data_IF_575806414404
#
_entry.id   IF_575806414404
#
_cell.length_a   1.000
_cell.length_b   1.000
_cell.length_c   1.000
_cell.angle_alpha   90.00
_cell.angle_beta   90.00
_cell.angle_gamma   90.00
#
_symmetry.space_group_name_H-M   'P 1'
#
loop_
_entity.id
_entity.type
_entity.pdbx_description
1 polymer ?
#
# COMPACT_ATOMS: atom_id res chain seq x y z
N UNK A 1 12.34 44.71 -2.18
CA UNK A 1 11.10 44.27 -2.99
C UNK A 1 11.53 45.45 -4.46
N UNK A 2 11.71 44.20 -5.30
CA UNK A 2 12.23 44.99 -6.09
C UNK A 2 11.26 44.58 -7.13
N UNK A 3 10.71 45.36 -8.18
CA UNK A 3 9.94 45.37 -9.46
C UNK A 3 10.05 45.63 -10.99
N UNK A 4 10.77 44.29 -11.18
CA UNK A 4 11.17 44.99 -12.99
C UNK A 4 10.49 45.03 -13.78
N UNK A 5 10.12 46.13 -14.20
CA UNK A 5 9.29 46.21 -15.80
C UNK A 5 9.96 46.29 -16.58
N UNK A 6 9.74 45.40 -17.66
CA UNK A 6 10.73 45.36 -18.93
C UNK A 6 9.81 45.77 -19.88
N UNK A 7 9.59 47.16 -20.24
CA UNK A 7 8.85 47.72 -21.70
C UNK A 7 9.40 47.72 -22.75
N UNK A 8 8.79 46.48 -23.35
CA UNK A 8 9.05 46.07 -24.99
C UNK A 8 9.02 47.03 -26.06
N UNK A 9 9.30 48.40 -26.18
CA UNK A 9 9.14 49.07 -27.58
C UNK A 9 9.27 48.68 -29.27
N UNK A 10 8.16 48.03 -29.21
CA UNK A 10 8.00 47.52 -30.54
C UNK A 10 7.69 48.51 -31.78
N UNK A 11 8.83 48.77 -32.46
CA UNK A 11 9.22 49.65 -33.48
C UNK A 11 8.45 48.47 -34.80
N UNK A 12 6.90 49.60 -35.19
CA UNK A 12 6.28 48.72 -35.96
C UNK A 12 6.75 49.42 -37.57
N UNK A 13 7.87 49.14 -38.01
CA UNK A 13 8.51 49.55 -39.50
C UNK A 13 7.43 48.84 -40.40
N UNK A 14 6.38 49.48 -41.10
CA UNK A 14 5.22 49.83 -42.23
C UNK A 14 6.34 49.08 -43.56
N UNK A 15 6.55 47.51 -44.22
CA UNK A 15 6.65 47.74 -45.53
C UNK A 15 5.41 47.51 -46.28
N UNK A 16 5.11 47.80 -46.95
CA UNK A 16 4.03 47.65 -48.00
C UNK A 16 4.89 46.70 -49.14
N UNK A 17 4.41 45.21 -49.25
CA UNK A 17 4.13 44.72 -50.61
C UNK A 17 2.82 44.12 -50.72
N UNK A 18 2.31 44.31 -51.45
CA UNK A 18 1.16 43.89 -51.82
C UNK A 18 1.16 42.41 -52.59
N UNK A 19 0.65 41.19 -52.71
CA UNK A 19 0.55 40.06 -52.88
C UNK A 19 1.27 38.50 -52.20
N UNK A 20 1.67 38.77 -51.28
CA UNK A 20 1.75 37.40 -50.73
C UNK A 20 1.51 37.21 -49.25
N UNK A 21 0.53 37.76 -49.19
CA UNK A 21 -0.09 38.26 -47.45
C UNK A 21 -0.66 36.59 -46.66
N UNK A 22 -1.10 36.20 -47.73
CA UNK A 22 -2.40 35.49 -47.51
C UNK A 22 -1.80 33.74 -46.88
N UNK A 23 -0.08 33.60 -47.92
CA UNK A 23 0.60 31.96 -47.21
C UNK A 23 0.81 32.32 -45.77
N UNK A 24 1.09 33.59 -45.65
CA UNK A 24 2.23 33.95 -44.64
C UNK A 24 1.37 34.04 -43.15
N UNK A 25 -0.14 34.27 -43.53
CA UNK A 25 -0.90 34.45 -42.41
C UNK A 25 -1.12 32.91 -42.07
N UNK A 26 -1.88 32.21 -43.08
CA UNK A 26 -2.50 30.55 -42.87
C UNK A 26 -1.31 30.05 -42.31
N UNK A 27 0.44 30.03 -42.51
CA UNK A 27 1.12 29.29 -41.71
C UNK A 27 1.58 30.19 -40.56
N UNK A 28 1.32 31.00 -40.32
CA UNK A 28 1.36 31.46 -39.12
C UNK A 28 0.52 31.33 -38.02
N UNK A 29 -0.73 30.83 -38.49
CA UNK A 29 -1.93 30.52 -37.88
C UNK A 29 -1.43 28.93 -37.50
N UNK A 30 -0.99 28.17 -38.74
CA UNK A 30 -0.30 26.99 -38.16
C UNK A 30 0.36 26.53 -37.38
N UNK A 31 1.43 26.98 -37.85
CA UNK A 31 2.49 26.76 -36.48
C UNK A 31 2.19 27.42 -35.23
N UNK A 32 1.25 28.74 -35.25
CA UNK A 32 1.04 28.82 -33.81
C UNK A 32 0.16 27.68 -33.15
N UNK A 33 -0.84 27.30 -33.84
CA UNK A 33 -1.77 26.06 -33.86
C UNK A 33 -0.87 25.14 -33.44
N UNK A 34 -0.13 24.53 -34.05
CA UNK A 34 0.42 23.16 -34.02
C UNK A 34 1.33 23.40 -32.75
N UNK A 35 2.41 24.83 -32.70
CA UNK A 35 2.50 24.98 -31.27
C UNK A 35 1.87 25.34 -29.96
N UNK A 36 0.74 25.67 -30.47
CA UNK A 36 -0.02 25.59 -28.97
C UNK A 36 -0.83 24.14 -28.52
N UNK A 37 -0.86 23.08 -29.89
CA UNK A 37 -0.82 21.84 -29.23
C UNK A 37 -0.16 21.09 -29.40
N UNK A 38 1.28 21.21 -29.39
CA UNK A 38 1.93 20.36 -28.73
C UNK A 38 2.53 20.81 -27.17
N UNK A 39 2.45 22.12 -27.02
CA UNK A 39 2.32 22.90 -25.82
C UNK A 39 1.08 22.37 -24.90
N UNK A 40 0.47 22.16 -25.70
CA UNK A 40 -1.36 21.45 -24.95
C UNK A 40 -0.74 19.93 -24.43
N UNK A 41 -0.46 19.43 -25.12
CA UNK A 41 0.07 17.74 -25.55
C UNK A 41 1.27 17.49 -24.40
N UNK A 42 2.25 18.11 -24.10
CA UNK A 42 3.38 18.28 -23.10
C UNK A 42 2.69 18.81 -21.61
N UNK A 43 1.65 19.47 -21.60
CA UNK A 43 0.70 18.98 -20.37
C UNK A 43 -0.13 18.47 -20.06
N UNK A 44 0.17 16.83 -20.35
CA UNK A 44 -0.41 15.78 -19.67
C UNK A 44 0.44 15.50 -18.41
N UNK A 45 -0.03 16.13 -17.45
CA UNK A 45 0.26 15.52 -15.88
C UNK A 45 1.27 14.45 -16.26
N UNK A 46 2.09 15.30 -15.60
CA UNK A 46 3.50 14.33 -14.91
C UNK A 46 2.90 13.73 -13.37
N UNK A 47 1.87 12.84 -13.54
CA UNK A 47 1.51 12.50 -11.97
C UNK A 47 2.46 10.88 -11.86
N UNK A 48 3.14 11.60 -10.76
CA UNK A 48 4.03 10.21 -10.02
C UNK A 48 3.36 9.28 -9.28
N UNK A 49 2.88 7.93 -10.38
CA UNK A 49 2.57 7.01 -9.84
C UNK A 49 3.51 6.04 -8.68
N UNK A 50 3.11 5.72 -7.28
CA UNK A 50 4.08 4.80 -6.46
C UNK A 50 3.49 3.86 -5.78
N UNK A 51 3.83 2.92 -6.26
CA UNK A 51 3.05 1.28 -5.29
C UNK A 51 4.36 1.33 -3.59
N UNK A 52 3.39 0.75 -3.09
CA UNK A 52 3.74 0.96 -1.20
C UNK A 52 3.17 -0.39 -1.19
N UNK A 53 4.30 -1.40 -0.43
CA UNK A 53 3.95 -2.71 -0.04
C UNK A 53 3.36 -2.47 1.58
N UNK A 54 2.19 -3.28 2.24
CA UNK A 54 2.09 -3.67 3.68
C UNK A 54 2.31 -4.89 3.72
N UNK A 55 3.08 -5.34 4.47
CA UNK A 55 3.55 -6.75 5.27
C UNK A 55 1.81 -7.05 6.34
N UNK A 56 1.52 -8.75 5.71
CA UNK A 56 0.22 -9.09 6.11
C UNK A 56 -0.40 -8.66 7.31
N UNK A 57 -1.23 -8.17 8.16
CA UNK A 57 -1.95 -7.77 9.30
C UNK A 57 -0.95 -6.28 9.16
N UNK A 58 -0.45 -5.89 9.29
CA UNK A 58 0.47 -4.71 9.51
C UNK A 58 0.20 -3.23 8.86
N UNK A 59 -0.13 -1.94 8.99
CA UNK A 59 -0.38 -1.05 9.30
C UNK A 59 0.65 -0.34 8.79
N UNK A 60 2.36 -0.72 8.99
CA UNK A 60 3.30 -0.29 9.11
C UNK A 60 4.25 -0.25 7.81
N UNK A 61 4.48 0.65 6.97
CA UNK A 61 5.23 1.25 5.72
C UNK A 61 6.55 0.61 6.34
N UNK A 62 7.24 -0.28 4.94
CA UNK A 62 8.50 -0.57 4.85
C UNK A 62 9.34 0.34 4.76
N UNK A 63 10.88 0.46 5.64
CA UNK A 63 11.33 0.90 5.22
C UNK A 63 11.81 1.28 4.03
N UNK A 64 12.29 0.27 3.08
CA UNK A 64 12.18 0.78 1.58
C UNK A 64 11.62 1.44 1.27
N UNK A 65 10.09 1.17 1.20
CA UNK A 65 8.85 2.18 0.89
C UNK A 65 8.82 3.61 1.21
N UNK A 66 8.94 3.83 3.07
CA UNK A 66 9.16 5.17 2.92
C UNK A 66 10.48 5.67 2.39
N UNK A 67 10.98 5.01 1.92
CA UNK A 67 12.68 5.99 1.50
C UNK A 67 11.97 6.17 -0.16
N UNK A 68 11.20 5.38 -0.62
CA UNK A 68 11.13 5.46 -1.96
C UNK A 68 9.98 6.65 -1.94
N UNK A 69 8.92 6.58 -1.25
CA UNK A 69 8.01 7.60 -0.86
C UNK A 69 8.56 9.20 -0.65
N UNK A 70 9.57 9.36 0.24
CA UNK A 70 10.36 10.61 0.16
C UNK A 70 11.28 10.79 -0.90
N UNK A 71 11.81 10.02 -1.23
CA UNK A 71 12.74 10.35 -2.78
C UNK A 71 11.78 10.81 -3.93
N UNK A 72 10.48 10.00 -4.04
CA UNK A 72 9.55 10.46 -5.04
C UNK A 72 9.09 12.17 -4.67
N UNK A 73 8.54 11.98 -3.46
CA UNK A 73 8.35 13.56 -3.23
C UNK A 73 9.41 14.63 -3.60
N UNK A 74 10.80 14.21 -2.89
CA UNK A 74 11.62 15.26 -3.36
C UNK A 74 11.90 15.33 -4.65
N UNK A 75 11.63 13.97 -5.94
CA UNK A 75 11.68 14.65 -7.18
C UNK A 75 10.57 15.46 -7.94
N UNK A 76 9.47 15.18 -7.16
CA UNK A 76 7.83 15.92 -7.69
C UNK A 76 8.21 17.32 -7.12
N UNK A 77 9.13 17.54 -5.94
CA UNK A 77 8.90 18.94 -5.60
C UNK A 77 7.74 19.24 -4.44
N UNK A 78 7.67 19.08 -3.08
CA UNK A 78 6.71 19.59 -2.46
C UNK A 78 5.88 20.92 -2.80
N UNK A 79 6.57 21.68 -2.70
CA UNK A 79 5.86 23.47 -3.72
C UNK A 79 4.94 22.91 -4.94
N UNK A 80 5.81 21.97 -5.75
CA UNK A 80 5.05 21.51 -7.20
C UNK A 80 3.64 21.03 -6.94
N UNK A 81 3.77 19.96 -5.30
CA UNK A 81 2.33 18.60 -5.40
C UNK A 81 0.94 19.55 -5.05
N UNK A 82 -0.05 19.77 -6.09
CA UNK A 82 -1.58 20.43 -6.09
C UNK A 82 -2.35 18.80 -4.82
N UNK A 83 -2.43 17.40 -5.79
CA UNK A 83 -2.77 17.03 -5.02
C UNK A 83 -2.00 15.30 -4.15
N UNK A 84 -2.21 14.81 -3.74
CA UNK A 84 -1.71 13.72 -3.38
C UNK A 84 -2.65 12.85 -2.85
N UNK A 85 -3.09 11.55 -3.78
CA UNK A 85 -3.90 10.60 -3.83
C UNK A 85 -3.61 9.68 -3.28
N UNK A 86 -4.01 9.20 -2.10
CA UNK A 86 -4.02 7.33 -1.35
C UNK A 86 -4.81 7.09 -1.57
N UNK A 87 -4.63 5.13 -1.61
CA UNK A 87 -5.40 4.35 -2.24
C UNK A 87 -4.98 3.20 -1.64
N UNK A 88 -5.93 2.65 -0.92
CA UNK A 88 -5.13 1.13 -0.47
C UNK A 88 -6.13 -0.50 -0.28
N UNK A 89 -5.66 -0.92 -0.86
CA UNK A 89 -6.60 -2.26 -1.71
C UNK A 89 -7.25 -2.72 -0.30
N UNK A 90 -8.58 -3.60 -0.50
CA UNK A 90 -8.85 -4.31 0.28
C UNK A 90 -7.96 -5.53 1.23
N UNK A 91 -8.53 -5.87 2.64
CA UNK A 91 -7.83 -6.78 3.14
C UNK A 91 -7.78 -8.31 2.78
N UNK A 92 -7.09 -8.60 2.76
CA UNK A 92 -6.86 -10.08 2.10
C UNK A 92 -7.19 -11.42 2.35
N UNK A 93 -7.05 -12.52 2.43
CA UNK A 93 -7.26 -13.79 3.00
C UNK A 93 -5.93 -13.78 3.99
N UNK A 94 -4.43 -13.06 3.30
CA UNK A 94 -3.27 -13.44 4.45
C UNK A 94 -3.19 -12.25 5.52
N UNK A 95 -3.95 -11.29 5.35
CA UNK A 95 -4.47 -9.89 6.55
C UNK A 95 -5.54 -10.49 7.70
N UNK A 96 -6.49 -11.65 6.90
CA UNK A 96 -7.16 -12.43 8.16
C UNK A 96 -6.33 -13.36 9.10
N UNK A 97 -5.31 -14.31 8.08
CA UNK A 97 -4.82 -15.13 8.88
C UNK A 97 -3.64 -14.61 9.66
N UNK A 98 -2.93 -12.92 9.49
CA UNK A 98 -2.61 -12.30 10.33
C UNK A 98 -2.91 -11.77 11.50
N UNK A 99 -3.69 -11.19 11.15
CA UNK A 99 -4.63 -10.95 12.34
C UNK A 99 -5.17 -12.13 13.26
N UNK A 100 -5.40 -13.35 12.78
CA UNK A 100 -6.06 -14.26 13.61
C UNK A 100 -4.89 -14.95 14.55
N UNK A 101 -3.94 -15.00 13.83
CA UNK A 101 -2.22 -15.36 14.60
C UNK A 101 -2.29 -14.30 15.43
N UNK A 102 -2.01 -13.07 15.50
CA UNK A 102 -1.58 -12.06 16.26
C UNK A 102 -3.32 -12.27 17.97
N UNK A 103 -4.00 -12.70 17.62
CA UNK A 103 -5.36 -12.86 18.00
C UNK A 103 -5.24 -13.66 19.51
N UNK A 104 -4.81 -14.80 18.35
CA UNK A 104 -4.37 -16.28 19.23
C UNK A 104 -3.28 -16.08 20.18
N UNK A 105 -2.32 -15.38 19.92
CA UNK A 105 -0.80 -14.80 20.44
C UNK A 105 -1.43 -14.15 21.54
N UNK A 106 -1.83 -13.04 21.40
CA UNK A 106 -2.81 -12.82 22.76
C UNK A 106 -3.10 -13.45 23.52
N UNK A 107 -4.19 -14.40 23.21
CA UNK A 107 -4.84 -15.49 24.37
C UNK A 107 -3.71 -16.10 24.76
N UNK A 108 -3.18 -16.73 24.18
CA UNK A 108 -1.97 -17.74 24.83
C UNK A 108 -0.85 -17.05 25.41
N UNK A 109 -0.65 -15.67 25.46
CA UNK A 109 0.50 -14.76 26.21
C UNK A 109 1.90 -15.09 25.00
N UNK A 110 2.37 -13.90 25.30
CA UNK A 110 3.01 -13.04 24.19
C UNK A 110 4.35 -14.03 23.76
N UNK A 111 4.67 -15.33 23.82
CA UNK A 111 5.46 -16.26 23.62
C UNK A 111 4.96 -17.18 22.72
N UNK A 112 3.39 -17.39 22.70
CA UNK A 112 2.85 -18.79 22.08
C UNK A 112 2.52 -18.53 20.14
N UNK A 113 3.73 -17.73 20.13
CA UNK A 113 2.89 -16.91 18.39
C UNK A 113 3.64 -17.36 17.91
N UNK A 114 4.74 -18.16 17.56
CA UNK A 114 6.34 -18.56 16.51
C UNK A 114 6.03 -19.45 15.74
N UNK A 115 7.13 -20.05 15.07
CA UNK A 115 6.55 -21.30 14.61
C UNK A 115 6.65 -22.52 15.61
N UNK A 116 6.07 -23.82 15.27
CA UNK A 116 5.89 -24.51 15.80
C UNK A 116 7.73 -25.17 16.36
N UNK A 117 8.56 -24.88 16.05
CA UNK A 117 9.95 -25.53 16.00
C UNK A 117 10.73 -24.45 17.02
N UNK A 118 10.03 -23.66 17.26
CA UNK A 118 10.73 -22.19 18.86
C UNK A 118 9.68 -22.40 19.85
N UNK A 119 8.67 -23.33 19.83
CA UNK A 119 7.58 -23.00 21.28
C UNK A 119 8.23 -23.72 22.49
N UNK A 120 8.05 -23.05 23.78
CA UNK A 120 8.50 -23.55 24.78
C UNK A 120 7.36 -24.44 24.83
N UNK A 121 7.77 -25.18 26.49
CA UNK A 121 7.12 -26.26 26.82
C UNK A 121 5.90 -25.04 27.50
N UNK A 122 6.10 -24.15 27.83
CA UNK A 122 4.44 -23.34 28.64
C UNK A 122 3.63 -22.86 27.46
N UNK A 123 4.26 -22.79 26.50
CA UNK A 123 3.67 -22.16 25.31
C UNK A 123 3.19 -23.73 24.75
N UNK A 124 3.47 -24.98 24.81
CA UNK A 124 2.47 -25.60 24.50
C UNK A 124 1.45 -26.04 24.92
N UNK A 125 1.76 -26.32 26.52
CA UNK A 125 0.64 -26.40 27.51
C UNK A 125 -0.68 -24.70 27.39
N UNK A 126 -0.20 -24.09 27.34
CA UNK A 126 -1.02 -23.22 27.13
C UNK A 126 -2.10 -22.94 26.06
N UNK A 127 -1.53 -23.30 24.58
CA UNK A 127 -1.93 -24.06 23.33
C UNK A 127 -2.64 -24.93 23.41
N UNK A 128 -2.85 -25.84 24.23
CA UNK A 128 -3.33 -27.05 24.28
C UNK A 128 -4.79 -26.94 25.29
N UNK A 129 -4.25 -26.24 26.82
CA UNK A 129 -5.14 -25.56 27.56
C UNK A 129 -6.00 -24.61 26.79
N UNK A 130 -5.70 -24.26 26.23
CA UNK A 130 -6.76 -23.05 25.04
C UNK A 130 -7.53 -23.84 24.48
N UNK A 131 -6.87 -24.71 23.50
CA UNK A 131 -7.88 -25.94 22.65
C UNK A 131 -8.97 -26.77 23.54
N UNK A 132 -8.42 -26.83 24.82
CA UNK A 132 -8.99 -27.97 25.70
C UNK A 132 -10.90 -27.29 25.95
N UNK A 133 -10.49 -25.47 26.00
CA UNK A 133 -11.11 -24.47 26.81
C UNK A 133 -12.07 -24.62 25.40
N UNK A 134 -11.74 -24.28 24.33
CA UNK A 134 -12.72 -23.50 23.14
C UNK A 134 -13.11 -24.84 22.91
N UNK A 135 -13.07 -26.11 22.63
CA UNK A 135 -13.26 -27.32 22.35
C UNK A 135 -13.91 -28.24 22.91
N UNK A 136 -13.57 -28.48 24.29
CA UNK A 136 -13.69 -29.64 25.28
C UNK A 136 -12.75 -30.98 25.06
N UNK A 137 -12.23 -31.15 23.90
CA UNK A 137 -11.73 -32.28 23.50
C UNK A 137 -9.84 -32.41 23.83
N UNK A 138 -9.33 -33.45 23.44
CA UNK A 138 -7.82 -33.54 23.49
C UNK A 138 -6.94 -33.17 22.04
N UNK A 139 -6.13 -32.41 22.25
CA UNK A 139 -5.34 -32.38 21.50
C UNK A 139 -5.30 -33.37 20.18
N UNK A 140 -4.75 -34.28 21.21
CA UNK A 140 -4.52 -35.80 20.55
C UNK A 140 -5.17 -36.41 19.50
N UNK A 141 -6.74 -36.14 19.67
CA UNK A 141 -7.90 -36.19 19.05
C UNK A 141 -7.71 -35.79 17.36
N UNK A 142 -6.50 -34.89 17.74
CA UNK A 142 -6.65 -34.38 15.93
C UNK A 142 -5.43 -35.69 15.34
N UNK A 143 -4.61 -35.88 15.68
CA UNK A 143 -4.02 -36.60 15.04
C UNK A 143 -4.47 -37.81 14.27
N UNK A 144 -3.81 -37.74 12.42
CA UNK A 144 -4.59 -38.80 11.74
C UNK A 144 -3.52 -39.77 11.80
N UNK A 145 -4.13 -41.05 12.07
CA UNK A 145 -4.10 -42.42 12.02
C UNK A 145 -2.61 -42.47 11.23
N UNK A 146 -1.49 -43.34 11.60
CA UNK A 146 -0.11 -43.50 11.03
C UNK A 146 -0.44 -44.01 9.85
N UNK A 147 0.03 -43.81 9.02
CA UNK A 147 0.12 -44.50 7.32
C UNK A 147 0.78 -45.98 8.10
N UNK A 148 0.20 -47.13 6.99
CA UNK A 148 0.63 -48.33 7.50
C UNK A 148 2.15 -47.99 7.42
N UNK A 149 2.74 -48.91 8.06
CA UNK A 149 3.95 -48.71 8.07
C UNK A 149 5.17 -47.72 7.92
N UNK A 150 4.29 -46.80 8.94
CA UNK A 150 5.55 -45.32 9.08
C UNK A 150 5.26 -45.07 10.79
N UNK A 151 6.18 -45.73 11.68
CA UNK A 151 6.30 -45.25 12.62
C UNK A 151 6.63 -43.58 13.05
N UNK A 152 5.95 -43.04 13.48
CA UNK A 152 6.25 -41.72 14.00
C UNK A 152 7.07 -41.86 14.95
N UNK A 153 7.83 -40.90 15.15
CA UNK A 153 8.62 -40.40 16.68
C UNK A 153 7.40 -39.74 17.61
N UNK A 154 7.94 -39.60 18.85
CA UNK A 154 6.81 -39.15 20.13
C UNK A 154 7.18 -37.58 19.15
N UNK A 155 8.39 -36.78 19.21
CA UNK A 155 8.67 -35.46 18.55
C UNK A 155 7.63 -35.13 17.13
N UNK A 156 7.63 -35.81 16.32
CA UNK A 156 7.18 -35.79 15.23
C UNK A 156 5.39 -35.54 15.91
N UNK A 157 5.37 -36.54 16.61
CA UNK A 157 3.64 -37.18 16.43
C UNK A 157 3.58 -35.10 17.62
N UNK A 158 4.49 -34.82 18.30
CA UNK A 158 4.15 -33.49 19.09
C UNK A 158 4.13 -32.11 18.49
N UNK A 159 5.08 -31.95 17.52
CA UNK A 159 4.97 -31.19 16.11
C UNK A 159 3.99 -31.29 15.13
N UNK A 160 3.22 -32.22 15.14
CA UNK A 160 1.92 -32.65 14.36
C UNK A 160 0.74 -31.99 15.33
N UNK A 161 0.62 -32.31 16.42
CA UNK A 161 0.18 -31.84 17.18
C UNK A 161 -0.62 -30.47 17.33
N UNK A 162 0.85 -29.84 17.80
CA UNK A 162 1.48 -28.29 17.97
C UNK A 162 0.21 -27.60 16.62
N UNK A 163 0.88 -28.43 15.45
CA UNK A 163 0.54 -27.75 14.10
C UNK A 163 -1.20 -27.53 13.81
N UNK A 164 -1.93 -28.72 13.75
CA UNK A 164 -3.10 -29.34 13.40
C UNK A 164 -4.28 -28.65 14.76
N UNK A 165 -3.57 -28.21 16.28
CA UNK A 165 -4.11 -27.61 17.41
C UNK A 165 -4.10 -25.95 17.03
N UNK A 166 -3.08 -25.61 16.71
CA UNK A 166 -3.08 -23.86 16.03
C UNK A 166 -4.13 -23.80 14.77
N UNK A 167 -3.82 -24.89 13.64
CA UNK A 167 -4.73 -24.37 12.84
C UNK A 167 -5.66 -24.27 12.79
N UNK A 168 -6.23 -25.64 13.94
CA UNK A 168 -7.83 -25.76 14.25
C UNK A 168 -8.46 -24.15 15.16
N UNK A 169 -7.54 -23.82 15.77
CA UNK A 169 -7.66 -22.55 16.65
C UNK A 169 -7.79 -21.28 15.80
N UNK A 170 -6.79 -21.29 14.88
CA UNK A 170 -6.68 -20.33 14.01
C UNK A 170 -8.46 -20.06 13.23
N UNK A 171 -8.62 -21.17 12.22
CA UNK A 171 -9.65 -21.39 11.72
C UNK A 171 -11.12 -21.15 12.70
N UNK A 172 -11.18 -21.38 14.07
CA UNK A 172 -12.20 -20.46 14.87
C UNK A 172 -12.05 -19.55 15.37
N UNK A 173 -11.00 -18.61 14.87
CA UNK A 173 -10.84 -17.11 15.04
C UNK A 173 -11.72 -16.15 14.48
N UNK A 174 -12.79 -15.17 14.81
CA UNK A 174 -14.03 -14.62 14.26
C UNK A 174 -13.00 -13.26 13.80
N UNK A 175 -12.06 -13.19 12.46
CA UNK A 175 -11.68 -12.11 12.33
C UNK A 175 -13.22 -11.04 11.39
N UNK A 176 -13.41 -10.49 12.15
CA UNK A 176 -14.96 -9.73 11.67
C UNK A 176 -14.31 -8.50 10.88
N UNK A 177 -15.44 -8.16 9.71
CA UNK A 177 -15.24 -7.40 8.76
C UNK A 177 -14.77 -6.13 9.12
N UNK A 178 -15.12 -5.55 10.28
CA UNK A 178 -14.39 -4.81 11.15
C UNK A 178 -13.34 -4.64 11.67
N UNK A 179 -12.39 -5.92 11.99
CA UNK A 179 -11.21 -5.76 12.46
C UNK A 179 -10.63 -5.05 11.17
N UNK A 180 -10.56 -5.79 9.62
CA UNK A 180 -10.06 -5.61 8.29
C UNK A 180 -10.42 -4.18 8.21
N UNK A 181 -11.51 -3.58 7.93
CA UNK A 181 -11.73 -2.24 8.34
C UNK A 181 -11.02 -1.30 8.80
N UNK A 182 -10.85 -1.34 9.93
CA UNK A 182 -9.71 -1.03 10.83
C UNK A 182 -8.10 -1.23 10.28
N UNK A 183 -7.89 -2.27 9.85
CA UNK A 183 -6.40 -2.48 9.45
C UNK A 183 -6.50 -1.33 8.13
N UNK A 184 -7.07 -1.32 7.23
CA UNK A 184 -7.10 -0.61 5.81
C UNK A 184 -7.21 0.79 6.40
N UNK A 185 -8.42 1.46 7.38
CA UNK A 185 -7.90 2.81 7.81
C UNK A 185 -6.61 3.10 8.36
N UNK A 186 -5.45 1.88 9.26
CA UNK A 186 -4.52 2.67 9.60
C UNK A 186 -3.51 2.53 8.87
N UNK A 187 -3.66 1.87 7.57
CA UNK A 187 -2.80 1.53 6.37
C UNK A 187 -2.98 3.44 5.53
N UNK A 188 -3.89 3.48 5.39
CA UNK A 188 -4.32 5.16 4.99
C UNK A 188 -3.81 5.80 5.80
N UNK A 189 -3.85 6.11 7.08
CA UNK A 189 -3.37 6.55 8.09
C UNK A 189 -1.92 6.89 7.61
N UNK A 190 -1.00 5.56 7.80
CA UNK A 190 0.27 5.39 7.77
C UNK A 190 0.74 5.88 7.13
N UNK A 191 -0.27 5.83 5.32
CA UNK A 191 0.13 7.01 4.19
C UNK A 191 0.30 7.96 4.07
N UNK A 192 -0.83 8.98 4.83
CA UNK A 192 -0.81 10.58 5.31
C UNK A 192 0.01 10.36 5.97
N UNK A 193 0.21 10.04 7.07
CA UNK A 193 1.31 10.67 8.18
C UNK A 193 2.99 9.99 7.43
N UNK A 194 2.94 9.45 6.57
CA UNK A 194 4.08 9.62 5.50
C UNK A 194 4.80 10.22 4.57
N UNK A 195 3.73 11.06 4.13
CA UNK A 195 3.46 12.25 3.15
C UNK A 195 3.55 13.41 3.74
N UNK A 196 3.14 13.39 5.16
CA UNK A 196 2.71 14.80 5.79
C UNK A 196 4.20 14.69 6.37
N UNK A 197 5.05 13.76 6.42
CA UNK A 197 6.45 13.50 7.37
C UNK A 197 7.51 13.76 6.33
N UNK A 198 7.37 13.35 4.47
CA UNK A 198 7.70 13.89 3.65
C UNK A 198 7.93 15.50 2.91
N UNK A 199 6.83 16.52 3.82
CA UNK A 199 6.19 17.97 3.98
C UNK A 199 5.37 17.98 2.77
N UNK A 200 4.28 17.03 2.16
CA UNK A 200 3.34 17.42 1.50
C UNK A 200 2.27 17.78 2.82
N UNK A 201 1.69 18.89 2.00
CA UNK A 201 0.74 19.43 2.95
C UNK A 201 -0.64 18.73 3.71
N UNK A 202 -1.47 18.25 4.46
CA UNK A 202 -2.49 17.62 4.69
C UNK A 202 -3.28 17.60 3.95
N UNK A 203 -4.07 19.04 3.80
CA UNK A 203 -4.87 19.47 3.06
C UNK A 203 -4.46 19.19 1.79
N UNK A 204 -3.62 18.82 0.85
CA UNK A 204 -3.50 18.16 0.00
C UNK A 204 -3.40 16.55 -0.23
N UNK A 205 -3.56 16.07 1.02
CA UNK A 205 -3.52 14.39 0.63
C UNK A 205 -5.59 14.16 0.63
N UNK A 206 -5.57 13.29 -0.73
CA UNK A 206 -7.13 13.11 -0.57
C UNK A 206 -6.85 11.65 -0.32
N UNK A 207 -8.34 10.86 -0.22
CA UNK A 207 -8.16 9.34 -0.32
C UNK A 207 -9.17 9.00 -1.00
N UNK A 208 -8.49 8.57 -2.31
CA UNK A 208 -8.84 7.73 -3.54
C UNK A 208 -10.05 6.30 -2.81
N UNK A 209 -10.51 5.83 -3.71
CA UNK A 209 -11.66 4.61 -3.75
C UNK A 209 -10.40 3.41 -3.72
N UNK A 210 -11.43 2.57 -2.48
CA UNK A 210 -10.18 1.12 -1.98
C UNK A 210 -10.07 0.31 -3.50
N UNK A 211 -8.52 0.02 -3.72
CA UNK A 211 -8.52 -0.84 -5.05
C UNK A 211 -9.00 -2.35 -5.01
N UNK A 212 -9.40 -2.34 -6.40
CA UNK A 212 -10.03 -4.26 -6.25
C UNK A 212 -8.84 -5.09 -5.89
N UNK A 213 -9.22 -5.80 -5.29
CA UNK A 213 -8.34 -7.80 -4.83
C UNK A 213 -7.42 -7.31 -6.24
N UNK A 214 -6.16 -7.28 -5.91
CA UNK A 214 -4.91 -7.75 -6.85
C UNK A 214 -4.56 -9.65 -7.03
N UNK A 215 -4.88 -10.81 -7.74
CA UNK A 215 -4.81 -11.30 -7.72
C UNK A 215 -4.02 -11.97 -7.12
N UNK A 216 -4.07 -13.27 -6.71
CA UNK A 216 -3.35 -14.53 -5.01
C UNK A 216 -2.03 -14.43 -5.61
N UNK A 217 -1.25 -13.93 -5.58
CA UNK A 217 0.35 -13.90 -5.87
C UNK A 217 1.33 -13.52 -5.48
N UNK A 218 0.84 -12.28 -4.86
CA UNK A 218 1.62 -11.19 -4.80
C UNK A 218 1.71 -10.87 -2.75
N UNK A 219 2.79 -11.39 -2.29
CA UNK A 219 3.07 -11.05 -0.60
C UNK A 219 2.37 -10.06 0.29
N UNK A 220 2.44 -8.77 -0.25
CA UNK A 220 2.02 -7.35 0.34
C UNK A 220 0.31 -7.44 -0.05
N UNK A 221 -0.52 -6.07 0.71
CA UNK A 221 -1.49 -5.40 0.52
C UNK A 221 -0.77 -4.16 -0.29
N UNK A 222 -1.11 -3.75 -1.09
CA UNK A 222 -0.87 -2.78 -2.40
C UNK A 222 -1.42 -1.60 -1.97
N UNK A 223 -0.90 -0.57 -1.57
CA UNK A 223 -1.18 0.49 -1.14
C UNK A 223 -0.45 1.78 -2.46
N UNK A 224 -1.36 2.45 -3.29
CA UNK A 224 -0.83 3.36 -4.21
C UNK A 224 -0.78 4.39 -3.99
N UNK A 225 0.26 5.35 -4.21
CA UNK A 225 -0.10 7.24 -4.40
C UNK A 225 0.17 7.63 -5.52
N UNK A 226 -0.59 8.11 -5.71
CA UNK A 226 -0.97 9.14 -7.29
C UNK A 226 -0.64 10.52 -6.43
N UNK A 227 0.74 10.76 -6.93
CA UNK A 227 1.09 12.67 -6.92
C UNK A 227 0.79 13.73 -7.87
N UNK A 228 -0.25 14.77 -8.08
CA UNK A 228 -0.31 15.53 -8.81
C UNK A 228 0.45 16.79 -8.95
N UNK A 229 0.91 17.32 -9.72
CA UNK A 229 1.55 18.94 -10.15
C UNK A 229 0.66 19.60 -10.00
N UNK A 230 0.91 20.82 -9.67
CA UNK A 230 0.26 22.40 -9.83
C UNK A 230 0.48 22.76 -10.68
N UNK A 231 -0.17 22.73 -12.25
CA UNK A 231 0.09 23.85 -13.10
C UNK A 231 0.68 25.18 -12.92
N UNK A 232 1.33 25.82 -13.27
CA UNK A 232 1.90 26.36 -13.02
C UNK A 232 0.72 27.88 -13.52
#
# INVERSE_FOLDING_TARGET
MCATRLSVAATTTSVRRAGQGVMFTRVCLFVLLVVCTAAARDISAQAANLEVHFAPGSARLSAPDAHRLRETVASVGVAAIATARISVAQPSAADANALAREMLSGRLGRAGAHEADLMSMEDIENLFAHYRHVYGGDPRDLLPAPEADVSRTRQEELMLMIALTRERLLAAMPVNAQALERLTRMRLRALEQALVGAGVPVQAVEHGAPLAERAPGDTGVPGWLVLERRHP
#
